data_IF_248253416230
#
_entry.id   IF_248253416230
#
_cell.length_a   1.000
_cell.length_b   1.000
_cell.length_c   1.000
_cell.angle_alpha   90.00
_cell.angle_beta   90.00
_cell.angle_gamma   90.00
#
_symmetry.space_group_name_H-M   'P 1'
#
loop_
_entity.id
_entity.type
_entity.pdbx_description
1 polymer ?
#
# COMPACT_ATOMS: atom_id res chain seq x y z
N UNK A 1 21.04 7.91 -29.28
CA UNK A 1 20.33 9.86 -28.71
C UNK A 1 20.96 10.42 -27.86
N UNK A 2 21.96 10.36 -26.95
CA UNK A 2 22.74 11.26 -25.82
C UNK A 2 23.93 11.50 -26.79
N UNK A 3 24.97 10.82 -27.52
CA UNK A 3 25.80 11.05 -28.38
C UNK A 3 25.18 12.14 -29.38
N UNK A 4 24.34 11.89 -29.90
CA UNK A 4 23.79 12.91 -31.17
C UNK A 4 23.24 14.14 -30.38
N UNK A 5 23.01 14.54 -29.12
CA UNK A 5 22.77 15.35 -28.23
C UNK A 5 24.58 16.26 -27.80
N UNK A 6 25.22 15.20 -28.51
CA UNK A 6 26.36 16.08 -27.95
C UNK A 6 27.44 15.46 -27.11
N UNK A 7 26.56 14.60 -26.04
CA UNK A 7 26.72 14.15 -24.94
C UNK A 7 27.95 12.80 -24.95
N UNK A 8 28.94 13.12 -23.71
CA UNK A 8 30.24 11.77 -24.49
C UNK A 8 29.42 10.25 -23.02
N UNK A 9 29.26 9.43 -23.36
CA UNK A 9 28.78 8.36 -23.22
C UNK A 9 29.52 6.93 -22.64
N UNK A 10 29.41 6.15 -21.28
CA UNK A 10 30.54 4.98 -21.48
C UNK A 10 28.93 3.71 -21.02
N UNK A 11 28.64 3.12 -21.16
CA UNK A 11 28.19 2.10 -21.52
C UNK A 11 28.61 1.19 -20.53
N UNK A 12 27.83 0.65 -19.45
CA UNK A 12 28.54 -0.36 -18.65
C UNK A 12 27.72 -1.44 -18.89
N UNK A 13 28.10 -2.69 -18.97
CA UNK A 13 27.89 -4.06 -18.77
C UNK A 13 27.36 -4.39 -17.37
N UNK A 14 26.10 -4.64 -16.92
CA UNK A 14 25.70 -5.18 -15.40
C UNK A 14 26.11 -6.34 -15.20
N UNK A 15 26.63 -7.51 -16.54
CA UNK A 15 26.89 -8.85 -16.32
C UNK A 15 28.45 -8.89 -15.88
N UNK A 16 29.60 -7.95 -16.47
CA UNK A 16 30.34 -7.72 -16.14
C UNK A 16 30.90 -6.69 -14.57
N UNK A 17 30.24 -6.08 -14.06
CA UNK A 17 29.98 -4.76 -13.69
C UNK A 17 29.21 -5.62 -12.25
N UNK A 18 28.74 -5.62 -12.35
CA UNK A 18 27.59 -6.37 -10.93
C UNK A 18 28.15 -7.50 -10.97
N UNK A 19 28.56 -7.95 -9.98
CA UNK A 19 28.84 -9.53 -9.19
C UNK A 19 27.23 -9.45 -8.24
N UNK A 20 26.85 -10.61 -8.67
CA UNK A 20 25.50 -10.89 -8.14
C UNK A 20 25.83 -12.22 -7.70
N UNK A 21 25.16 -12.47 -6.42
CA UNK A 21 24.96 -14.34 -5.80
C UNK A 21 23.42 -14.40 -5.39
N UNK A 22 23.19 -15.84 -5.63
CA UNK A 22 22.25 -16.30 -5.26
C UNK A 22 21.83 -17.26 -6.57
N UNK A 23 20.10 -17.47 -6.47
CA UNK A 23 19.56 -17.86 -7.48
C UNK A 23 19.31 -17.32 -9.06
N UNK A 24 19.21 -17.98 -10.19
CA UNK A 24 19.71 -17.18 -11.13
C UNK A 24 18.08 -15.97 -11.66
N UNK A 25 17.13 -16.29 -11.29
CA UNK A 25 15.98 -15.68 -11.16
C UNK A 25 15.66 -14.39 -10.07
N UNK A 26 16.57 -14.77 -9.26
CA UNK A 26 16.75 -13.56 -7.82
C UNK A 26 17.30 -13.87 -7.27
N UNK A 27 18.45 -13.31 -7.79
CA UNK A 27 19.94 -12.73 -7.05
C UNK A 27 20.63 -11.30 -6.27
N UNK A 28 21.05 -11.79 -5.75
CA UNK A 28 21.25 -10.18 -4.43
C UNK A 28 23.13 -9.79 -4.75
N UNK A 29 22.74 -8.32 -5.33
CA UNK A 29 24.38 -8.11 -5.97
C UNK A 29 25.16 -7.52 -4.60
N UNK A 30 26.56 -8.53 -4.32
CA UNK A 30 27.34 -7.74 -3.70
C UNK A 30 28.01 -6.76 -4.53
N UNK A 31 27.82 -5.56 -3.47
CA UNK A 31 28.31 -4.17 -3.56
C UNK A 31 29.42 -3.87 -3.76
N UNK A 32 30.29 -4.50 -2.59
CA UNK A 32 31.31 -4.42 -2.52
C UNK A 32 32.30 -4.64 -3.41
N UNK A 33 32.02 -5.92 -3.94
CA UNK A 33 33.04 -6.22 -4.91
C UNK A 33 32.62 -5.56 -6.14
N UNK A 34 31.15 -5.10 -6.48
CA UNK A 34 30.47 -4.37 -7.60
C UNK A 34 31.18 -2.97 -7.88
N UNK A 35 31.49 -2.54 -6.09
CA UNK A 35 32.02 -0.86 -6.16
C UNK A 35 33.47 -0.99 -6.74
N UNK A 36 34.08 -2.24 -6.47
CA UNK A 36 35.61 -2.33 -7.00
C UNK A 36 35.65 -2.47 -8.55
N UNK A 37 34.76 -3.08 -8.81
CA UNK A 37 34.62 -3.79 -10.54
C UNK A 37 34.22 -1.86 -11.66
N UNK A 38 33.48 -1.01 -10.65
CA UNK A 38 33.70 -0.81 -11.42
C UNK A 38 34.76 0.74 -11.37
N UNK A 39 34.88 1.01 -10.69
CA UNK A 39 36.07 2.16 -10.24
C UNK A 39 36.96 1.42 -11.09
N UNK A 40 37.22 0.55 -11.13
CA UNK A 40 38.61 -0.37 -12.25
C UNK A 40 38.08 0.47 -13.66
N UNK A 41 37.16 0.54 -13.92
CA UNK A 41 36.64 1.03 -15.17
C UNK A 41 37.28 2.33 -15.64
N UNK A 42 37.73 3.06 -14.59
CA UNK A 42 38.26 4.54 -14.74
C UNK A 42 37.49 5.18 -15.75
N UNK A 43 36.00 5.31 -15.76
CA UNK A 43 35.14 6.12 -15.86
C UNK A 43 35.58 7.88 -16.35
N UNK A 44 35.55 8.31 -17.55
CA UNK A 44 35.77 9.51 -17.26
C UNK A 44 34.66 10.78 -16.35
N UNK A 45 34.90 11.40 -15.54
CA UNK A 45 34.28 12.36 -14.93
C UNK A 45 33.02 13.06 -15.74
N UNK A 46 33.75 13.33 -17.02
CA UNK A 46 32.56 14.01 -17.85
C UNK A 46 31.74 12.80 -18.66
N UNK A 47 31.68 11.95 -18.64
CA UNK A 47 31.02 10.58 -19.18
C UNK A 47 29.48 10.63 -18.17
N UNK A 48 28.83 10.71 -19.05
CA UNK A 48 27.30 10.10 -18.62
C UNK A 48 27.57 8.32 -18.69
N UNK A 49 26.80 7.97 -17.99
CA UNK A 49 27.02 6.66 -17.72
C UNK A 49 25.78 5.97 -18.56
N UNK A 50 25.73 4.81 -19.03
CA UNK A 50 24.52 4.27 -19.11
C UNK A 50 24.38 2.49 -18.73
N UNK A 51 23.47 2.45 -17.96
CA UNK A 51 23.44 0.48 -17.75
C UNK A 51 22.10 0.06 -17.75
N UNK A 52 22.07 -0.74 -18.54
CA UNK A 52 20.66 -1.64 -18.40
C UNK A 52 20.71 -2.34 -17.24
N UNK A 53 19.39 -1.83 -16.40
CA UNK A 53 18.58 -2.67 -15.33
C UNK A 53 18.68 -4.02 -15.64
N UNK A 54 17.79 -4.63 -14.53
CA UNK A 54 17.11 -6.14 -14.08
C UNK A 54 18.40 -7.12 -14.40
N UNK A 55 19.37 -6.49 -14.54
CA UNK A 55 20.49 -8.05 -14.54
C UNK A 55 21.35 -7.59 -14.50
N UNK A 56 22.49 -8.75 -13.89
CA UNK A 56 23.73 -8.63 -13.28
C UNK A 56 24.53 -10.04 -13.78
N UNK A 57 26.10 -10.31 -13.37
CA UNK A 57 26.86 -11.07 -13.52
C UNK A 57 26.91 -12.44 -12.42
N UNK A 58 27.15 -13.79 -11.92
CA UNK A 58 27.14 -14.66 -11.08
C UNK A 58 28.35 -14.53 -11.04
N UNK A 59 29.44 -15.61 -10.07
CA UNK A 59 30.72 -15.88 -10.15
C UNK A 59 31.10 -16.45 -11.23
N UNK A 60 30.56 -17.10 -11.75
CA UNK A 60 30.68 -17.73 -13.46
C UNK A 60 30.97 -16.50 -14.72
N UNK A 61 30.74 -15.40 -14.57
CA UNK A 61 30.48 -14.19 -15.49
C UNK A 61 29.38 -14.83 -16.59
N UNK A 62 28.05 -15.76 -15.97
CA UNK A 62 27.04 -15.78 -16.37
C UNK A 62 25.85 -14.44 -16.35
N UNK A 63 24.79 -14.03 -17.23
CA UNK A 63 24.22 -13.50 -17.24
C UNK A 63 22.82 -14.06 -15.94
N UNK A 64 22.35 -13.12 -15.21
CA UNK A 64 21.53 -13.42 -13.96
C UNK A 64 20.16 -12.17 -13.64
N UNK A 65 18.97 -12.90 -13.14
CA UNK A 65 18.41 -11.66 -13.61
C UNK A 65 17.99 -11.22 -11.78
N UNK A 66 17.84 -9.78 -11.47
CA UNK A 66 17.63 -9.60 -10.22
C UNK A 66 15.93 -9.83 -9.41
N UNK A 67 15.51 -10.25 -9.92
CA UNK A 67 13.83 -10.57 -9.84
C UNK A 67 13.55 -9.33 -9.81
N UNK A 68 11.83 -8.86 -8.90
CA UNK A 68 10.84 -8.19 -9.63
C UNK A 68 11.32 -6.87 -8.91
N UNK A 69 10.92 -5.70 -9.87
CA UNK A 69 11.18 -4.28 -9.66
C UNK A 69 12.90 -4.38 -9.98
N UNK A 70 13.86 -5.38 -10.26
CA UNK A 70 15.24 -5.32 -10.59
C UNK A 70 15.65 -3.81 -11.41
N UNK A 71 14.94 -3.28 -12.09
CA UNK A 71 15.44 -2.43 -12.48
C UNK A 71 15.84 -1.11 -11.09
N UNK A 72 14.83 -1.28 -10.58
CA UNK A 72 15.09 -0.33 -9.37
C UNK A 72 16.34 -0.33 -8.79
N UNK A 73 16.12 -1.72 -7.78
CA UNK A 73 17.07 -2.24 -7.57
C UNK A 73 18.93 -2.08 -8.41
N UNK A 74 18.63 -2.14 -9.58
CA UNK A 74 20.07 -1.84 -10.45
C UNK A 74 20.48 -0.35 -10.45
N UNK A 75 19.36 0.41 -10.28
CA UNK A 75 19.66 1.89 -9.91
C UNK A 75 20.24 2.50 -8.67
N UNK A 76 19.55 1.21 -7.59
CA UNK A 76 19.92 1.87 -6.06
C UNK A 76 21.43 0.75 -5.85
N UNK A 77 21.65 0.19 -6.54
CA UNK A 77 22.79 -0.64 -6.41
C UNK A 77 23.78 0.44 -7.10
N UNK A 78 23.91 0.82 -8.31
CA UNK A 78 24.75 1.86 -9.00
C UNK A 78 25.06 3.11 -8.26
N UNK A 79 23.86 3.60 -8.02
CA UNK A 79 24.32 4.60 -6.90
C UNK A 79 25.23 4.22 -5.80
N UNK A 80 24.82 2.94 -5.16
CA UNK A 80 25.48 2.77 -3.70
C UNK A 80 27.09 2.33 -3.87
N UNK A 81 27.04 1.93 -5.50
CA UNK A 81 28.65 1.92 -5.71
C UNK A 81 29.50 3.05 -5.71
N UNK A 82 28.78 4.31 -6.77
CA UNK A 82 29.40 5.46 -7.07
C UNK A 82 29.51 6.16 -6.01
N UNK A 83 28.57 5.95 -4.60
CA UNK A 83 28.16 6.75 -3.80
C UNK A 83 27.28 7.74 -4.21
N UNK A 84 26.63 8.37 -4.57
CA UNK A 84 25.84 9.44 -5.84
C UNK A 84 25.15 9.54 -4.82
N UNK A 85 24.76 11.21 -4.63
CA UNK A 85 24.63 12.34 -4.33
C UNK A 85 23.36 12.23 -3.28
N UNK A 86 22.11 11.09 -4.70
CA UNK A 86 20.76 11.08 -4.92
C UNK A 86 20.31 9.54 -5.90
N UNK A 87 19.89 9.10 -5.70
CA UNK A 87 19.29 8.08 -6.62
C UNK A 87 17.78 8.43 -7.13
N UNK A 88 17.24 8.53 -7.98
CA UNK A 88 16.17 9.38 -8.82
C UNK A 88 15.45 7.98 -9.66
N UNK A 89 14.22 7.60 -9.30
CA UNK A 89 13.13 6.91 -9.66
C UNK A 89 12.09 7.61 -10.48
N UNK A 90 12.07 7.43 -12.15
CA UNK A 90 11.27 8.23 -12.63
C UNK A 90 10.19 7.01 -13.28
N UNK A 91 8.98 7.11 -12.86
CA UNK A 91 7.89 6.21 -12.50
C UNK A 91 6.79 6.77 -13.35
N UNK A 92 5.76 6.13 -13.47
CA UNK A 92 4.14 6.76 -14.07
C UNK A 92 3.27 7.63 -13.24
N UNK A 93 3.88 8.09 -12.09
CA UNK A 93 3.22 8.26 -10.62
C UNK A 93 4.06 9.94 -10.04
N UNK A 94 3.26 10.73 -9.57
CA UNK A 94 3.91 12.05 -9.02
C UNK A 94 4.95 11.30 -7.63
N UNK A 95 5.18 10.37 -6.93
CA UNK A 95 5.43 10.04 -6.01
C UNK A 95 4.86 9.03 -5.34
N UNK A 96 5.14 8.91 -3.83
CA UNK A 96 4.31 8.00 -3.07
C UNK A 96 3.20 8.75 -2.11
N UNK A 97 1.79 7.94 -1.98
CA UNK A 97 0.42 9.09 -1.71
C UNK A 97 0.48 8.26 -0.06
N UNK A 98 -0.14 8.57 0.13
CA UNK A 98 -0.60 8.54 1.68
C UNK A 98 -1.41 6.97 1.64
N UNK A 99 -2.01 6.45 0.68
CA UNK A 99 -2.80 5.60 0.19
C UNK A 99 -2.80 5.56 -1.23
N UNK A 100 -3.39 4.33 -2.14
CA UNK A 100 -3.56 4.27 -3.41
C UNK A 100 -4.59 4.99 -3.89
N UNK A 101 -4.15 5.73 -4.71
CA UNK A 101 -5.02 7.47 -5.16
C UNK A 101 -6.59 6.35 -5.83
N UNK A 102 -6.06 5.00 -6.23
CA UNK A 102 -7.16 4.83 -7.37
C UNK A 102 -8.51 4.23 -6.00
N UNK A 103 -8.17 4.02 -4.53
CA UNK A 103 -8.94 3.54 -3.71
C UNK A 103 -9.47 4.48 -2.82
N UNK A 104 -8.73 5.67 -2.59
CA UNK A 104 -8.98 6.70 -2.06
C UNK A 104 -8.80 8.15 -2.66
N UNK A 105 -9.58 8.86 -2.80
CA UNK A 105 -9.57 10.21 -3.78
C UNK A 105 -9.02 10.82 -3.32
N UNK A 106 -9.22 11.03 -1.67
CA UNK A 106 -8.15 12.08 -0.99
C UNK A 106 -6.74 11.97 -0.94
N UNK A 107 -6.19 11.10 -1.39
CA UNK A 107 -4.71 10.24 -1.12
C UNK A 107 -4.00 11.99 -1.55
N UNK A 108 -3.46 11.95 -0.19
CA UNK A 108 -1.92 13.15 -0.57
C UNK A 108 -0.71 12.63 -0.75
N UNK A 109 0.14 13.33 -1.86
CA UNK A 109 1.42 13.10 -2.33
C UNK A 109 1.89 13.65 -0.70
N UNK A 110 2.75 12.37 -0.72
CA UNK A 110 4.06 12.93 0.22
C UNK A 110 4.88 13.61 -0.16
N UNK A 111 5.74 14.62 0.56
CA UNK A 111 6.77 15.12 0.56
C UNK A 111 8.02 14.57 0.75
N UNK A 112 8.04 13.71 1.79
CA UNK A 112 9.09 12.86 2.29
C UNK A 112 8.93 11.57 3.09
N UNK A 113 9.63 10.82 3.36
CA UNK A 113 9.41 9.61 4.29
C UNK A 113 10.34 9.25 4.60
N UNK A 114 10.59 8.05 6.00
CA UNK A 114 11.88 7.84 6.11
C UNK A 114 12.15 6.47 5.37
N UNK A 115 13.25 6.12 5.54
CA UNK A 115 13.40 4.84 4.17
C UNK A 115 12.76 3.36 5.20
N UNK A 116 12.75 3.46 6.67
CA UNK A 116 11.93 2.17 7.28
C UNK A 116 10.44 2.08 7.13
N UNK A 117 10.11 3.98 6.77
CA UNK A 117 8.11 3.68 6.63
C UNK A 117 8.45 3.27 5.05
N UNK A 118 9.47 3.83 3.91
CA UNK A 118 9.33 3.23 2.65
C UNK A 118 9.00 1.82 2.73
N UNK A 119 10.12 1.03 3.54
CA UNK A 119 10.00 -0.44 3.77
C UNK A 119 9.06 -1.39 4.12
N UNK A 120 8.41 -0.89 5.25
CA UNK A 120 7.49 -0.97 5.57
C UNK A 120 5.69 -0.87 4.91
N UNK A 121 5.40 0.60 4.11
CA UNK A 121 4.60 0.58 3.26
C UNK A 121 5.07 -0.47 1.84
N UNK A 122 5.83 -0.75 1.85
CA UNK A 122 6.78 -1.47 0.31
C UNK A 122 5.70 -2.70 0.56
N UNK A 123 6.39 -3.78 2.05
CA UNK A 123 6.05 -4.52 2.32
C UNK A 123 4.56 -4.99 2.34
N UNK A 124 3.86 -4.36 3.03
CA UNK A 124 2.20 -4.25 3.35
C UNK A 124 1.36 -3.55 1.81
N UNK A 125 1.96 -3.83 0.57
CA UNK A 125 1.69 -3.61 -0.32
C UNK A 125 1.48 -2.27 -1.30
N UNK A 126 2.34 -1.33 -0.86
CA UNK A 126 2.59 0.14 -1.75
C UNK A 126 3.65 -0.38 -2.70
N UNK A 127 3.25 -0.28 -4.33
CA UNK A 127 3.96 -0.84 -5.09
C UNK A 127 4.87 -0.01 -5.25
N UNK A 128 4.88 0.99 -5.22
CA UNK A 128 5.73 2.07 -5.82
C UNK A 128 7.37 1.82 -5.62
N UNK A 129 8.13 1.22 -4.32
CA UNK A 129 9.05 0.92 -4.23
C UNK A 129 9.30 -0.75 -4.03
N UNK A 130 10.66 -1.16 -3.99
CA UNK A 130 10.52 -2.95 -3.79
C UNK A 130 11.20 -2.48 -2.79
N UNK A 131 11.46 -2.79 -1.35
CA UNK A 131 11.86 -3.24 -0.21
C UNK A 131 13.42 -3.66 -0.77
N UNK A 132 13.87 -4.50 -1.94
CA UNK A 132 14.76 -4.76 -2.10
C UNK A 132 16.00 -3.35 -2.80
N UNK A 133 14.88 -2.79 -3.19
CA UNK A 133 15.62 -1.45 -3.88
C UNK A 133 15.86 -0.44 -3.01
N UNK A 134 15.13 -0.26 -1.38
CA UNK A 134 15.35 0.39 -0.36
C UNK A 134 16.72 0.26 0.35
N UNK A 135 17.14 -1.20 0.02
CA UNK A 135 18.05 -1.91 1.39
C UNK A 135 19.61 -1.33 1.18
N UNK A 136 20.46 -1.21 -0.27
CA UNK A 136 21.13 -0.38 -0.73
C UNK A 136 21.17 0.95 -0.17
N UNK A 137 20.04 1.81 -0.78
CA UNK A 137 19.89 3.30 -0.68
C UNK A 137 20.24 3.84 0.69
N UNK A 138 19.43 2.79 1.68
CA UNK A 138 19.27 3.41 2.84
C UNK A 138 20.65 2.50 3.98
N UNK A 139 21.53 1.54 3.41
CA UNK A 139 22.94 0.91 3.87
C UNK A 139 23.69 2.30 3.88
N UNK A 140 23.55 3.00 2.72
CA UNK A 140 24.55 4.08 2.43
C UNK A 140 24.00 5.14 2.37
N UNK A 141 23.13 5.39 2.94
CA UNK A 141 22.49 6.72 3.38
C UNK A 141 22.01 7.64 2.08
N UNK A 142 21.97 6.97 1.11
CA UNK A 142 21.43 7.91 -0.44
C UNK A 142 19.86 8.50 -0.56
N UNK A 143 19.94 9.10 -0.42
CA UNK A 143 18.38 9.90 -0.68
C UNK A 143 17.62 9.57 -1.92
N UNK A 144 16.54 8.95 -2.04
CA UNK A 144 16.29 8.43 -2.82
C UNK A 144 14.20 9.36 -3.58
N UNK A 145 15.16 9.61 -4.86
CA UNK A 145 13.80 10.63 -5.36
C UNK A 145 12.95 10.24 -6.02
N UNK A 146 11.72 9.59 -5.99
CA UNK A 146 10.30 9.03 -6.96
C UNK A 146 10.03 10.55 -7.57
N UNK A 147 9.88 10.24 -8.66
CA UNK A 147 9.59 11.61 -9.64
C UNK A 147 8.48 10.92 -10.94
N UNK A 148 7.78 11.46 -11.57
CA UNK A 148 6.96 11.09 -12.65
C UNK A 148 7.64 11.29 -14.15
N UNK A 149 7.81 10.73 -15.10
CA UNK A 149 8.22 11.02 -16.10
C UNK A 149 6.83 11.47 -17.08
N UNK A 150 6.05 11.49 -16.75
CA UNK A 150 4.70 12.32 -17.61
C UNK A 150 4.78 13.48 -17.13
N UNK A 151 4.98 14.08 -15.69
CA UNK A 151 4.99 15.32 -14.86
C UNK A 151 6.25 15.03 -14.31
N UNK A 152 7.29 16.03 -15.00
CA UNK A 152 8.35 16.16 -13.85
C UNK A 152 8.68 17.25 -13.95
N UNK A 153 7.15 17.89 -13.65
CA UNK A 153 8.12 19.28 -12.28
C UNK A 153 7.10 18.94 -11.04
N UNK A 154 6.53 18.10 -11.26
CA UNK A 154 6.11 17.53 -9.59
C UNK A 154 7.07 17.28 -8.97
N UNK A 155 6.76 17.83 -7.55
CA UNK A 155 7.67 17.26 -6.44
C UNK A 155 8.20 16.27 -6.23
N UNK A 156 7.58 15.57 -6.41
CA UNK A 156 8.18 13.90 -6.15
C UNK A 156 7.79 13.30 -4.67
N UNK A 157 8.30 12.29 -4.41
CA UNK A 157 8.82 11.94 -2.73
C UNK A 157 9.85 11.72 -2.36
N UNK A 158 10.78 12.29 -1.14
CA UNK A 158 12.32 12.26 -0.89
C UNK A 158 11.99 10.79 0.01
N UNK A 159 12.74 9.94 -0.37
CA UNK A 159 13.22 8.77 1.07
C UNK A 159 14.65 8.84 1.31
N UNK A 160 14.69 9.56 2.01
CA UNK A 160 15.57 9.74 2.84
C UNK A 160 16.14 9.07 4.58
N UNK A 161 16.79 10.20 5.01
CA UNK A 161 17.37 9.58 6.59
C UNK A 161 15.59 11.36 7.04
N UNK A 162 15.31 10.80 8.25
CA UNK A 162 14.13 11.19 8.70
C UNK A 162 13.96 13.33 8.59
N UNK A 163 13.05 13.69 7.80
CA UNK A 163 13.03 15.24 7.42
C UNK A 163 11.77 15.31 8.09
N UNK A 164 11.66 16.56 9.21
CA UNK A 164 10.27 16.55 9.78
C UNK A 164 9.46 17.70 9.46
N UNK A 165 9.57 17.10 8.28
CA UNK A 165 8.87 18.61 7.06
C UNK A 165 7.20 18.46 7.20
N UNK A 166 6.54 17.19 7.66
CA UNK A 166 4.93 16.81 6.93
C UNK A 166 4.55 17.01 8.78
N UNK A 167 5.18 16.91 9.64
CA UNK A 167 4.81 17.05 10.85
C UNK A 167 3.48 15.21 11.04
N UNK A 168 3.37 14.72 10.19
CA UNK A 168 2.13 13.69 10.45
C UNK A 168 3.03 12.35 11.12
N UNK A 169 2.44 12.32 12.24
CA UNK A 169 2.57 10.66 12.65
C UNK A 169 2.36 9.25 12.10
N UNK A 170 1.76 9.87 11.09
CA UNK A 170 1.03 8.53 10.07
C UNK A 170 1.33 9.19 8.87
N UNK A 171 2.50 8.12 7.73
CA UNK A 171 2.77 8.56 6.40
C UNK A 171 1.50 7.72 5.30
N UNK A 172 1.62 6.82 5.69
CA UNK A 172 0.78 6.06 4.55
C UNK A 172 -0.19 4.80 5.60
N UNK A 173 -1.09 4.09 4.45
CA UNK A 173 -2.23 3.14 4.64
C UNK A 173 -1.79 2.35 3.43
N UNK A 174 -1.63 0.66 3.87
CA UNK A 174 -1.71 0.04 2.71
C UNK A 174 -2.57 -1.11 3.02
N UNK A 175 -2.71 -1.81 1.90
CA UNK A 175 -3.58 -3.09 2.06
C UNK A 175 -3.29 -4.40 0.98
N UNK A 176 -2.80 -5.26 1.40
CA UNK A 176 -2.62 -6.84 1.04
C UNK A 176 -3.88 -7.86 1.24
N UNK A 177 -4.14 -7.17 -0.09
CA UNK A 177 -5.79 -8.27 -0.96
C UNK A 177 -5.30 -9.99 -0.65
N UNK A 178 -6.49 -10.82 -0.95
CA UNK A 178 -6.25 -12.35 -0.73
C UNK A 178 -5.26 -12.75 -0.32
N UNK A 179 -5.69 -12.63 1.09
CA UNK A 179 -4.75 -13.70 1.97
C UNK A 179 -5.93 -14.92 2.62
N UNK A 180 -5.02 -15.95 3.03
CA UNK A 180 -5.62 -16.86 4.16
C UNK A 180 -5.06 -16.76 5.36
N UNK A 181 -6.13 -16.33 5.85
CA UNK A 181 -5.17 -16.97 7.67
C UNK A 181 -5.30 -18.29 8.45
N UNK A 182 -4.14 -18.90 8.55
CA UNK A 182 -3.95 -20.12 9.53
C UNK A 182 -4.10 -20.35 10.99
N UNK A 183 -4.78 -21.09 11.70
CA UNK A 183 -4.54 -20.70 13.12
C UNK A 183 -4.24 -22.43 13.32
N UNK A 184 -3.27 -22.65 14.40
CA UNK A 184 -2.75 -23.64 14.96
C UNK A 184 -2.62 -23.63 16.45
N UNK A 185 -3.87 -24.26 17.24
CA UNK A 185 -4.59 -24.36 17.94
C UNK A 185 -4.67 -25.62 19.28
N UNK A 186 -4.64 -26.36 20.25
CA UNK A 186 -5.10 -27.20 20.82
C UNK A 186 -4.30 -27.53 22.21
N UNK A 187 -4.49 -28.16 23.07
CA UNK A 187 -4.10 -28.46 24.35
C UNK A 187 -2.31 -28.79 24.26
N UNK A 188 -2.21 -29.57 23.07
CA UNK A 188 -0.43 -29.96 23.56
C UNK A 188 0.25 -28.59 22.75
N UNK A 189 -0.23 -27.54 22.55
CA UNK A 189 0.59 -26.15 22.47
C UNK A 189 0.80 -25.87 23.95
N UNK A 190 0.44 -26.81 24.65
CA UNK A 190 0.79 -25.94 26.47
C UNK A 190 2.49 -26.76 26.51
N UNK A 191 3.39 -26.03 26.58
CA UNK A 191 4.47 -26.11 27.10
C UNK A 191 5.25 -27.27 26.28
N UNK A 192 5.21 -27.61 24.95
CA UNK A 192 5.96 -28.07 23.59
C UNK A 192 6.93 -26.94 23.47
N UNK A 193 8.01 -26.68 23.61
CA UNK A 193 8.54 -26.25 22.72
C UNK A 193 8.88 -26.40 21.50
N UNK A 194 8.96 -24.75 20.80
CA UNK A 194 9.44 -25.18 18.83
C UNK A 194 8.62 -25.47 18.10
N UNK A 195 7.31 -25.18 18.82
CA UNK A 195 5.61 -25.22 17.88
C UNK A 195 6.14 -24.23 16.86
N UNK A 196 6.39 -22.80 17.26
CA UNK A 196 6.53 -22.27 16.31
C UNK A 196 7.24 -22.39 14.91
N UNK A 197 8.54 -23.08 15.32
CA UNK A 197 9.56 -23.10 14.46
C UNK A 197 9.56 -23.95 13.39
N UNK A 198 8.77 -25.33 13.89
CA UNK A 198 8.01 -26.28 13.09
C UNK A 198 6.87 -25.94 11.96
N UNK A 199 5.92 -24.78 12.56
CA UNK A 199 5.09 -23.80 11.52
C UNK A 199 5.85 -23.07 10.43
N UNK A 200 7.12 -22.37 10.81
CA UNK A 200 8.02 -21.63 9.88
C UNK A 200 8.27 -23.08 8.79
N UNK A 201 9.10 -23.72 9.66
CA UNK A 201 9.86 -24.83 8.91
C UNK A 201 9.38 -25.09 7.53
N UNK A 202 8.32 -25.93 8.35
CA UNK A 202 6.99 -26.50 6.83
C UNK A 202 6.69 -25.32 6.12
N UNK A 203 6.35 -24.21 6.24
CA UNK A 203 6.38 -23.15 5.52
C UNK A 203 7.37 -22.84 4.42
N UNK A 204 8.09 -22.61 4.98
CA UNK A 204 9.52 -22.41 3.99
C UNK A 204 10.13 -23.71 3.55
N UNK A 205 10.02 -25.04 3.70
CA UNK A 205 10.42 -26.00 3.23
C UNK A 205 9.26 -26.01 1.59
N UNK A 206 7.96 -25.66 1.97
CA UNK A 206 6.99 -25.52 0.95
C UNK A 206 7.08 -24.88 0.07
N UNK A 207 8.42 -23.50 0.83
CA UNK A 207 8.74 -22.71 -0.62
C UNK A 207 7.03 -21.52 -0.63
N UNK A 208 6.59 -21.08 0.81
CA UNK A 208 5.64 -20.27 0.86
C UNK A 208 5.80 -19.39 1.94
N UNK A 209 5.87 -18.08 1.60
CA UNK A 209 6.13 -16.60 2.31
C UNK A 209 5.15 -16.22 3.34
N UNK A 210 5.60 -16.20 4.56
CA UNK A 210 4.20 -15.61 5.85
C UNK A 210 4.84 -14.39 5.56
N UNK A 211 3.47 -13.88 6.09
CA UNK A 211 2.98 -12.11 5.59
C UNK A 211 3.38 -11.59 6.94
N UNK A 212 2.20 -12.00 7.98
CA UNK A 212 1.54 -11.36 8.63
C UNK A 212 1.67 -13.00 10.10
N UNK A 213 2.20 -12.60 11.32
CA UNK A 213 2.14 -13.85 12.56
C UNK A 213 1.16 -12.71 13.78
N UNK A 214 0.58 -13.77 14.35
CA UNK A 214 0.06 -13.56 15.50
C UNK A 214 0.10 -14.89 16.68
N UNK A 215 0.51 -14.59 18.03
CA UNK A 215 0.68 -15.04 18.64
C UNK A 215 -0.09 -14.43 20.07
N UNK A 216 -0.91 -16.11 20.37
CA UNK A 216 -1.61 -15.86 21.91
C UNK A 216 -1.46 -16.39 22.61
N UNK A 217 -0.85 -16.38 23.83
CA UNK A 217 -0.12 -16.95 25.04
C UNK A 217 -1.06 -17.45 25.90
N UNK A 218 -2.36 -16.81 25.83
CA UNK A 218 -4.14 -17.41 27.12
C UNK A 218 -4.27 -18.48 26.01
N UNK A 219 -4.25 -18.58 24.72
CA UNK A 219 -5.05 -19.30 23.88
C UNK A 219 -4.08 -20.67 23.63
N UNK A 220 -3.03 -20.63 23.47
CA UNK A 220 -1.90 -21.42 23.10
C UNK A 220 -1.78 -21.33 21.38
N UNK A 221 -2.54 -20.37 20.81
CA UNK A 221 -2.25 -20.69 19.49
C UNK A 221 -1.08 -19.68 18.56
N UNK A 222 -1.05 -20.08 17.89
CA UNK A 222 -0.58 -19.68 16.72
C UNK A 222 -0.92 -19.00 15.40
N UNK A 223 -1.02 -18.05 14.88
CA UNK A 223 -2.07 -17.54 13.65
C UNK A 223 -0.95 -16.79 12.77
N UNK A 224 -1.12 -17.48 11.32
CA UNK A 224 -0.24 -17.27 10.37
C UNK A 224 -1.17 -16.55 9.12
N UNK A 225 -0.85 -15.23 8.44
CA UNK A 225 -1.32 -15.37 6.89
C UNK A 225 -0.55 -15.55 6.24
N UNK A 226 -0.99 -16.02 4.56
CA UNK A 226 -0.14 -16.51 3.57
C UNK A 226 -0.85 -15.91 2.58
N UNK A 227 -0.22 -15.57 0.98
CA UNK A 227 -1.05 -15.54 -0.44
C UNK A 227 -2.38 -16.74 -0.54
N UNK A 228 -3.44 -16.22 -0.73
CA UNK A 228 -4.54 -16.84 -0.62
C UNK A 228 -4.26 -18.06 -1.99
N UNK A 229 -3.75 -17.98 -3.01
CA UNK A 229 -2.92 -18.75 -4.22
C UNK A 229 -1.86 -19.93 -3.11
N UNK A 230 -1.43 -19.84 -2.21
CA UNK A 230 -0.49 -20.44 -1.65
C UNK A 230 -1.66 -21.71 -0.86
N UNK A 231 -2.62 -21.21 0.09
CA UNK A 231 -3.36 -21.86 0.49
C UNK A 231 -3.85 -23.01 0.72
N UNK A 232 -4.16 -23.80 -0.39
CA UNK A 232 -4.35 -25.16 -0.86
C UNK A 232 -2.51 -25.59 -0.28
N UNK A 233 -1.71 -25.39 -0.50
CA UNK A 233 -0.06 -25.84 -0.64
C UNK A 233 -0.14 -25.73 1.05
N UNK A 234 -0.12 -24.96 1.43
CA UNK A 234 0.16 -23.98 2.91
C UNK A 234 -1.24 -25.28 4.27
N UNK A 235 -2.10 -25.83 3.47
CA UNK A 235 -2.86 -26.27 4.56
C UNK A 235 -2.10 -28.18 4.66
N UNK A 236 -1.51 -28.38 3.23
CA UNK A 236 -0.81 -30.18 3.02
C UNK A 236 -0.28 -29.87 3.46
N UNK A 237 1.06 -28.85 3.78
CA UNK A 237 2.04 -28.94 4.53
C UNK A 237 2.13 -28.82 6.16
N UNK A 238 1.07 -27.94 6.34
CA UNK A 238 0.37 -28.28 7.63
C UNK A 238 0.00 -29.26 8.22
N UNK A 239 -0.73 -30.04 7.56
CA UNK A 239 -1.56 -30.96 7.73
C UNK A 239 -0.53 -32.72 7.89
N UNK A 240 0.65 -32.49 7.27
CA UNK A 240 1.74 -33.53 7.27
C UNK A 240 2.93 -33.22 8.19
N UNK A 241 3.25 -31.84 8.19
CA UNK A 241 3.98 -31.89 9.28
C UNK A 241 3.12 -31.54 10.82
N UNK A 242 1.93 -31.80 10.98
CA UNK A 242 1.56 -32.01 12.42
C UNK A 242 0.49 -33.12 12.31
N UNK A 243 1.19 -34.33 11.51
CA UNK A 243 -0.41 -34.93 11.52
C UNK A 243 -0.33 -35.88 12.58
N UNK A 244 0.59 -36.17 12.98
CA UNK A 244 0.30 -37.10 14.22
C UNK A 244 -0.08 -36.86 15.87
N UNK A 245 0.04 -35.24 15.96
CA UNK A 245 -0.37 -34.46 16.73
C UNK A 245 -2.24 -33.59 16.34
N UNK A 246 -2.42 -33.89 15.23
CA UNK A 246 -3.59 -33.77 14.82
C UNK A 246 -4.67 -35.04 14.93
N UNK A 247 -3.91 -36.03 14.48
CA UNK A 247 -4.76 -37.64 15.07
C UNK A 247 -4.59 -37.96 16.45
N UNK A 248 -3.77 -37.61 17.01
CA UNK A 248 -3.95 -38.13 18.88
C UNK A 248 -4.82 -36.92 19.15
N UNK A 249 -5.13 -35.93 18.44
CA UNK A 249 -6.24 -34.73 19.78
C UNK A 249 -4.93 -34.02 20.00
N UNK A 250 -3.98 -33.61 20.11
CA UNK A 250 -3.02 -32.67 20.87
C UNK A 250 -3.10 -31.06 20.32
N UNK A 251 -3.17 -31.53 18.83
CA UNK A 251 -3.84 -30.44 18.12
C UNK A 251 -5.56 -30.23 17.73
N UNK A 252 -6.37 -28.95 17.64
CA UNK A 252 -7.57 -29.14 16.94
C UNK A 252 -6.66 -29.25 15.72
N UNK A 253 -8.44 -29.19 14.88
CA UNK A 253 -8.25 -29.27 13.10
C UNK A 253 -7.65 -28.05 13.33
N UNK A 254 -7.20 -27.96 12.45
CA UNK A 254 -6.21 -26.36 11.21
C UNK A 254 -7.39 -25.31 11.05
N UNK A 255 -7.48 -24.55 11.51
CA UNK A 255 -8.53 -23.58 11.35
C UNK A 255 -8.08 -22.36 10.40
N UNK A 256 -8.97 -22.38 9.59
CA UNK A 256 -8.39 -21.59 8.06
C UNK A 256 -9.62 -21.10 7.46
N UNK A 257 -9.22 -19.88 7.16
CA UNK A 257 -9.95 -18.46 7.00
C UNK A 257 -9.59 -17.66 5.97
N UNK A 258 -10.04 -17.77 4.79
CA UNK A 258 -9.58 -17.52 3.58
C UNK A 258 -11.03 -15.83 3.13
N UNK A 259 -10.41 -15.46 2.05
CA UNK A 259 -10.74 -14.17 1.55
C UNK A 259 -10.40 -13.15 2.75
N UNK A 260 -9.05 -13.09 2.94
CA UNK A 260 -8.78 -11.91 3.90
C UNK A 260 -7.94 -11.05 3.59
N UNK A 261 -7.93 -9.32 4.04
CA UNK A 261 -7.11 -8.80 3.46
C UNK A 261 -6.65 -8.38 4.88
N UNK A 262 -5.57 -7.63 4.17
CA UNK A 262 -4.47 -7.13 5.66
C UNK A 262 -4.49 -5.56 5.44
N UNK A 263 -4.85 -4.46 6.39
CA UNK A 263 -5.12 -2.99 6.51
C UNK A 263 -3.97 -2.96 7.12
N UNK A 264 -2.75 -1.92 6.51
CA UNK A 264 -1.77 -1.60 7.49
C UNK A 264 -1.38 -0.11 7.63
N UNK A 265 -1.40 0.59 8.76
CA UNK A 265 -1.41 1.85 9.26
C UNK A 265 0.40 1.85 9.60
N UNK A 266 1.51 3.08 8.58
CA UNK A 266 2.69 3.12 8.53
C UNK A 266 3.40 4.59 9.26
N UNK A 267 4.03 4.74 10.30
CA UNK A 267 4.29 6.11 10.36
C UNK A 267 5.75 5.74 11.56
N UNK A 268 6.32 6.96 11.64
CA UNK A 268 7.55 6.82 12.58
C UNK A 268 6.95 7.38 13.73
N UNK A 269 5.60 8.45 13.66
CA UNK A 269 5.61 9.14 14.88
C UNK A 269 4.57 8.56 15.09
N UNK A 270 4.05 6.94 14.79
CA UNK A 270 3.59 6.43 15.98
C UNK A 270 3.61 5.65 16.97
N UNK A 271 5.20 5.62 17.24
CA UNK A 271 5.62 5.44 18.53
C UNK A 271 5.60 6.56 19.63
N UNK A 272 5.60 7.78 19.22
CA UNK A 272 5.50 8.77 20.20
C UNK A 272 4.45 9.85 20.26
N UNK A 273 3.41 9.39 19.64
CA UNK A 273 1.98 9.94 19.44
C UNK A 273 0.71 9.02 19.83
N UNK A 274 0.18 9.35 21.40
CA UNK A 274 -0.65 8.35 22.23
C UNK A 274 -2.17 8.65 20.98
N UNK A 275 -2.58 6.95 21.02
CA UNK A 275 -3.85 7.61 20.53
C UNK A 275 -4.16 7.05 18.73
N UNK A 276 -2.81 7.08 18.20
CA UNK A 276 -3.27 7.06 16.40
C UNK A 276 -3.96 5.23 16.55
N UNK A 277 -3.51 4.23 17.40
CA UNK A 277 -3.71 3.54 17.09
C UNK A 277 -5.80 2.98 17.32
N UNK A 278 -5.95 3.80 18.63
CA UNK A 278 -7.26 3.98 19.15
C UNK A 278 -8.01 4.68 17.71
N UNK A 279 -7.39 5.60 17.19
CA UNK A 279 -8.08 6.13 15.69
C UNK A 279 -8.44 5.36 15.00
N UNK A 280 -7.40 4.46 14.51
CA UNK A 280 -7.39 3.59 13.42
C UNK A 280 -8.46 2.11 13.67
N UNK A 281 -8.56 1.81 15.50
CA UNK A 281 -9.85 0.80 15.64
C UNK A 281 -10.85 1.34 15.50
N UNK A 282 -11.31 2.48 16.23
CA UNK A 282 -12.08 3.40 15.87
C UNK A 282 -12.69 3.87 14.76
N UNK A 283 -11.73 3.80 13.34
CA UNK A 283 -12.62 4.37 12.33
C UNK A 283 -12.88 2.66 11.71
N UNK A 284 -12.30 1.63 11.80
CA UNK A 284 -12.83 0.63 11.37
C UNK A 284 -14.17 0.06 12.34
N UNK A 285 -14.59 0.68 13.33
CA UNK A 285 -15.49 -0.17 14.33
C UNK A 285 -16.36 1.01 13.80
N UNK A 286 -16.68 1.81 13.16
CA UNK A 286 -17.44 3.12 13.01
C UNK A 286 -17.97 2.60 11.09
N UNK A 287 -16.94 1.56 10.84
CA UNK A 287 -17.77 1.54 9.41
C UNK A 287 -18.02 -0.33 9.60
N UNK A 288 -18.28 -0.96 10.89
CA UNK A 288 -18.89 -1.95 10.91
C UNK A 288 -18.14 -3.12 10.80
N UNK A 289 -16.61 -2.98 10.51
CA UNK A 289 -15.47 -3.55 10.27
C UNK A 289 -15.50 -4.97 11.16
N UNK A 290 -15.44 -6.14 11.01
CA UNK A 290 -14.93 -6.94 12.22
C UNK A 290 -13.05 -7.06 11.58
N UNK A 291 -12.68 -6.76 13.21
CA UNK A 291 -11.23 -7.32 12.96
C UNK A 291 -10.96 -9.08 13.49
N UNK A 292 -10.40 -10.11 12.32
CA UNK A 292 -9.74 -10.85 12.89
C UNK A 292 -8.76 -10.74 13.39
N UNK A 293 -7.38 -10.38 13.34
CA UNK A 293 -6.43 -10.78 14.27
C UNK A 293 -5.92 -8.93 14.04
N UNK A 294 -4.74 -8.87 14.89
CA UNK A 294 -3.64 -7.89 14.49
C UNK A 294 -2.72 -8.00 15.24
N UNK A 295 -1.40 -7.03 14.57
CA UNK A 295 0.09 -7.46 14.65
C UNK A 295 0.60 -5.80 14.76
N UNK A 296 1.08 -5.84 15.55
CA UNK A 296 2.30 -4.63 16.01
C UNK A 296 3.31 -5.23 16.23
N UNK A 297 4.45 -4.52 15.44
CA UNK A 297 5.96 -4.79 16.34
C UNK A 297 6.37 -3.76 17.07
N UNK A 298 7.46 -4.04 17.54
CA UNK A 298 7.76 -3.68 18.64
C UNK A 298 8.44 -2.38 18.37
N UNK A 299 8.92 -1.96 16.82
CA UNK A 299 9.04 -0.73 16.81
C UNK A 299 8.04 0.21 17.09
N UNK A 300 6.68 0.32 16.91
CA UNK A 300 5.35 0.40 16.74
C UNK A 300 5.12 1.69 15.73
N UNK A 301 6.05 1.13 15.02
CA UNK A 301 5.56 2.28 13.67
C UNK A 301 4.92 1.79 12.30
N UNK A 302 4.54 0.67 12.58
CA UNK A 302 3.16 -0.26 12.11
C UNK A 302 2.76 -0.92 13.06
N UNK A 303 0.65 -0.97 12.54
CA UNK A 303 -0.08 -1.50 13.00
C UNK A 303 -0.68 -1.94 11.68
N UNK A 304 -0.66 -3.27 12.34
CA UNK A 304 -1.47 -4.40 10.87
C UNK A 304 -2.61 -4.75 11.56
N UNK A 305 -3.52 -5.17 10.83
CA UNK A 305 -5.65 -5.55 11.07
C UNK A 305 -5.78 -6.54 10.11
N UNK A 306 -6.14 -7.63 10.24
CA UNK A 306 -6.50 -8.24 9.26
C UNK A 306 -8.32 -8.32 9.39
N UNK A 307 -8.74 -8.13 8.18
CA UNK A 307 -10.29 -7.97 7.80
C UNK A 307 -10.42 -8.93 6.83
N UNK A 308 -12.12 -8.81 6.88
CA UNK A 308 -12.76 -9.45 5.58
C UNK A 308 -11.93 -8.80 3.84
N UNK A 309 -11.49 -9.40 2.85
CA UNK A 309 -11.90 -8.85 2.17
C UNK A 309 -12.20 -7.78 1.27
N UNK A 310 -13.75 -8.04 1.55
CA UNK A 310 -14.68 -7.10 0.60
C UNK A 310 -14.74 -5.84 1.64
N UNK A 311 -14.22 -6.28 3.21
CA UNK A 311 -14.11 -4.57 3.60
C UNK A 311 -12.76 -3.91 3.43
N UNK A 312 -11.76 -3.99 2.69
CA UNK A 312 -10.24 -3.57 2.65
C UNK A 312 -10.21 -2.43 2.27
N UNK A 313 -10.73 -1.97 0.73
CA UNK A 313 -11.14 -0.73 0.58
C UNK A 313 -12.03 0.51 1.43
N UNK A 314 -13.19 -0.20 2.24
CA UNK A 314 -13.73 0.89 3.09
C UNK A 314 -13.24 1.00 3.93
N UNK A 315 -12.16 0.16 4.58
CA UNK A 315 -11.63 0.14 6.13
C UNK A 315 -9.91 1.37 5.55
N UNK A 316 -9.42 1.39 4.57
CA UNK A 316 -8.66 2.00 3.75
C UNK A 316 -9.35 3.49 4.01
N UNK A 317 -10.50 3.33 3.46
CA UNK A 317 -10.83 4.72 3.46
C UNK A 317 -10.86 5.40 4.61
N UNK A 318 -12.17 4.84 5.75
CA UNK A 318 -12.78 5.74 7.01
C UNK A 318 -11.05 5.82 7.79
N UNK A 319 -10.31 4.73 7.82
CA UNK A 319 -8.43 5.09 8.15
C UNK A 319 -8.46 6.03 7.75
N UNK A 320 -8.03 6.19 6.13
CA UNK A 320 -7.58 7.40 6.11
C UNK A 320 -8.23 8.87 5.86
N UNK A 321 -9.76 8.64 6.33
CA UNK A 321 -10.31 10.08 6.63
C UNK A 321 -10.21 10.32 7.44
N UNK A 322 -9.89 9.45 8.88
CA UNK A 322 -10.01 9.28 9.75
C UNK A 322 -8.52 10.07 10.56
N UNK A 323 -7.51 9.63 9.95
CA UNK A 323 -6.16 9.42 10.54
C UNK A 323 -5.29 11.06 9.63
N UNK A 324 -5.67 11.35 8.09
CA UNK A 324 -5.34 12.73 7.55
C UNK A 324 -6.09 13.55 7.30
N UNK A 325 -7.33 13.18 6.98
CA UNK A 325 -8.28 14.23 6.79
C UNK A 325 -8.92 14.42 8.49
N UNK A 326 -9.13 15.76 8.40
CA UNK A 326 -9.77 16.23 10.39
C UNK A 326 -11.20 16.75 9.83
N UNK A 327 -11.35 16.37 8.45
CA UNK A 327 -13.16 16.66 7.68
C UNK A 327 -13.80 15.59 8.02
N UNK A 328 -15.31 15.82 8.52
CA UNK A 328 -16.05 14.89 8.56
C UNK A 328 -16.71 15.09 6.77
N UNK A 329 -16.70 13.56 6.15
CA UNK A 329 -17.38 13.51 4.98
C UNK A 329 -18.49 13.02 4.69
N UNK A 330 -19.09 14.08 3.71
CA UNK A 330 -21.19 13.68 3.55
C UNK A 330 -21.47 13.33 2.71
N UNK A 331 -21.76 12.16 2.09
CA UNK A 331 -21.62 12.28 0.65
C UNK A 331 -23.52 12.39 0.05
N UNK A 332 -23.79 13.72 -0.05
CA UNK A 332 -25.32 14.24 -0.49
C UNK A 332 -25.80 13.42 -1.77
N UNK A 333 -26.87 12.70 -1.70
CA UNK A 333 -27.94 12.72 -2.67
C UNK A 333 -29.05 13.57 -2.86
N UNK A 334 -29.54 14.22 -3.44
CA UNK A 334 -30.67 15.03 -3.71
C UNK A 334 -31.19 14.25 -4.56
N UNK A 335 -32.70 14.07 -4.04
CA UNK A 335 -33.82 13.47 -5.27
C UNK A 335 -34.99 14.18 -5.17
N UNK A 336 -35.08 15.03 -6.11
CA UNK A 336 -36.10 15.57 -6.48
C UNK A 336 -36.23 17.35 -7.00
N UNK A 337 -34.89 17.59 -7.99
CA UNK A 337 -34.43 18.87 -8.05
C UNK A 337 -35.25 19.87 -8.63
N UNK A 338 -36.78 19.87 -8.61
CA UNK A 338 -37.50 20.94 -8.55
C UNK A 338 -37.17 22.33 -7.82
N UNK A 339 -38.44 23.36 -7.49
CA UNK A 339 -37.88 24.43 -6.65
C UNK A 339 -37.32 24.26 -5.63
N UNK A 340 -37.20 23.29 -4.72
CA UNK A 340 -37.27 23.36 -3.40
C UNK A 340 -35.87 22.18 -3.51
N UNK A 341 -35.43 21.27 -3.99
CA UNK A 341 -34.40 20.46 -4.57
C UNK A 341 -33.35 21.63 -5.08
N UNK A 342 -33.30 22.18 -5.99
CA UNK A 342 -32.87 23.41 -6.52
C UNK A 342 -32.33 24.08 -5.58
N UNK A 343 -33.66 25.01 -4.35
CA UNK A 343 -33.01 26.09 -3.45
C UNK A 343 -32.21 25.25 -2.60
N UNK A 344 -32.22 24.11 -2.29
CA UNK A 344 -31.32 23.45 -1.49
C UNK A 344 -29.85 23.18 -1.56
N UNK A 345 -29.62 22.53 -3.16
CA UNK A 345 -28.45 22.76 -4.05
C UNK A 345 -27.75 23.82 -3.95
N UNK A 346 -28.65 25.24 -4.44
CA UNK A 346 -27.72 26.68 -4.49
C UNK A 346 -27.00 26.87 -2.50
N UNK A 347 -28.27 26.64 -1.41
CA UNK A 347 -27.88 26.27 -0.48
C UNK A 347 -26.66 26.00 0.24
N UNK A 348 -26.61 24.34 -0.53
CA UNK A 348 -25.16 23.43 0.19
C UNK A 348 -24.24 24.04 -0.77
N UNK A 349 -24.10 24.45 -1.91
CA UNK A 349 -22.72 25.19 -2.58
C UNK A 349 -22.63 26.45 -1.30
N UNK A 350 -23.29 27.16 -1.20
CA UNK A 350 -23.02 28.90 -0.76
C UNK A 350 -22.40 28.56 0.95
N UNK A 351 -23.10 27.48 1.41
CA UNK A 351 -22.09 26.85 3.20
C UNK A 351 -21.28 25.73 3.04
N UNK A 352 -20.86 25.37 1.75
CA UNK A 352 -19.87 24.77 1.64
C UNK A 352 -18.40 24.58 2.21
N UNK A 353 -17.81 26.00 1.86
CA UNK A 353 -16.91 27.07 2.74
C UNK A 353 -17.17 26.83 4.29
N UNK A 354 -18.16 27.57 4.53
CA UNK A 354 -18.14 27.25 6.03
C UNK A 354 -18.16 26.06 7.26
N UNK A 355 -18.96 24.88 6.20
CA UNK A 355 -19.10 23.66 6.43
C UNK A 355 -17.31 23.14 6.65
N UNK A 356 -16.75 23.30 5.37
CA UNK A 356 -15.47 22.97 5.62
C UNK A 356 -14.67 23.68 6.70
N UNK A 357 -14.49 24.77 7.35
CA UNK A 357 -14.38 25.68 8.86
C UNK A 357 -14.64 24.84 9.80
N UNK A 358 -15.36 23.93 9.86
CA UNK A 358 -16.05 23.43 10.59
C UNK A 358 -15.94 21.73 10.58
N UNK A 359 -14.28 21.44 9.80
CA UNK A 359 -14.04 20.00 9.77
C UNK A 359 -15.48 19.47 8.93
N UNK A 360 -16.27 20.14 8.14
CA UNK A 360 -16.92 18.93 7.07
C UNK A 360 -17.05 19.30 6.34
N UNK A 361 -16.67 18.02 5.62
CA UNK A 361 -17.18 18.10 3.97
C UNK A 361 -17.88 17.62 3.35
N UNK A 362 -19.02 18.48 2.50
CA UNK A 362 -20.42 18.44 2.43
C UNK A 362 -20.37 18.07 1.02
N UNK A 363 -20.25 16.94 0.16
CA UNK A 363 -20.14 16.59 -1.60
C UNK A 363 -21.53 16.03 -1.56
N UNK A 364 -21.90 17.15 -3.18
CA UNK A 364 -23.29 16.21 -3.77
C UNK A 364 -23.02 15.13 -4.44
N UNK A 365 -22.57 13.59 -4.16
CA UNK A 365 -22.49 12.82 -5.27
C UNK A 365 -23.37 12.41 -6.13
N UNK A 366 -24.96 12.84 -5.98
CA UNK A 366 -25.85 12.66 -7.01
C UNK A 366 -27.26 13.41 -6.91
N UNK A 367 -28.02 13.87 -8.02
CA UNK A 367 -28.91 14.57 -8.31
C UNK A 367 -30.16 14.22 -8.68
N UNK A 368 -31.33 13.71 -8.68
CA UNK A 368 -32.32 13.21 -9.44
C UNK A 368 -33.41 13.78 -9.97
N UNK A 369 -33.67 13.28 -10.77
CA UNK A 369 -35.44 13.80 -11.39
C UNK A 369 -36.30 12.97 -11.56
N UNK A 370 -37.25 12.97 -12.04
CA UNK A 370 -38.18 12.20 -12.55
C UNK A 370 -37.94 11.32 -14.22
N UNK A 371 -36.85 12.11 -14.73
CA UNK A 371 -36.08 11.69 -16.17
C UNK A 371 -34.67 11.17 -15.89
N UNK A 372 -34.12 11.62 -15.14
CA UNK A 372 -32.69 11.35 -14.78
C UNK A 372 -32.03 11.73 -13.59
N UNK A 373 -31.06 10.60 -13.45
CA UNK A 373 -30.01 10.44 -12.83
C UNK A 373 -28.64 11.12 -12.99
N UNK A 374 -28.15 12.08 -11.94
CA UNK A 374 -26.83 12.57 -12.37
C UNK A 374 -25.72 11.66 -11.57
N UNK A 375 -24.84 11.02 -11.42
CA UNK A 375 -23.67 11.11 -10.32
C UNK A 375 -21.91 11.18 -10.28
N UNK A 376 -21.69 11.72 -9.44
CA UNK A 376 -20.29 11.65 -9.83
C UNK A 376 -19.74 11.65 -7.88
N UNK A 377 -19.03 10.34 -7.62
CA UNK A 377 -18.38 9.95 -6.53
C UNK A 377 -17.57 10.46 -6.29
N UNK A 378 -16.83 11.74 -6.85
CA UNK A 378 -16.25 12.63 -6.31
C UNK A 378 -16.70 14.09 -6.06
N UNK A 379 -18.16 13.81 -6.18
CA UNK A 379 -18.80 15.25 -6.34
C UNK A 379 -19.06 16.00 -7.68
N UNK A 380 -20.48 16.68 -7.54
CA UNK A 380 -21.11 16.94 -8.73
C UNK A 380 -20.58 18.69 -8.43
N UNK A 381 -19.94 19.00 -9.77
CA UNK A 381 -19.89 20.84 -10.25
C UNK A 381 -21.07 20.61 -9.88
N UNK A 382 -21.66 22.21 -8.38
CA UNK A 382 -22.74 23.20 -8.19
C UNK A 382 -23.16 24.38 -9.08
N UNK A 383 -22.13 24.53 -9.81
CA UNK A 383 -22.03 25.44 -10.88
C UNK A 383 -22.98 25.03 -12.19
N UNK A 384 -22.88 23.95 -12.91
CA UNK A 384 -22.92 23.42 -13.64
C UNK A 384 -24.37 22.16 -13.99
N UNK A 385 -24.55 21.46 -13.05
CA UNK A 385 -25.03 20.12 -12.33
C UNK A 385 -26.93 20.13 -13.30
N UNK A 386 -27.11 21.41 -14.01
CA UNK A 386 -28.22 21.45 -14.33
C UNK A 386 -28.38 21.02 -15.61
N UNK A 387 -27.23 21.44 -16.45
CA UNK A 387 -26.70 21.02 -17.87
C UNK A 387 -26.44 20.01 -18.03
N UNK A 388 -25.50 19.17 -16.71
CA UNK A 388 -25.10 17.89 -17.09
C UNK A 388 -25.92 16.96 -16.55
N UNK A 389 -27.17 17.20 -15.99
CA UNK A 389 -28.41 16.43 -15.29
C UNK A 389 -28.98 16.54 -17.05
N UNK A 390 -29.74 17.48 -17.86
CA UNK A 390 -30.11 17.70 -18.77
C UNK A 390 -29.46 16.98 -20.14
N UNK A 391 -28.16 16.46 -19.81
CA UNK A 391 -27.71 15.81 -20.77
C UNK A 391 -27.41 14.28 -20.26
N UNK A 392 -27.89 13.94 -18.68
CA UNK A 392 -28.16 12.44 -18.64
C UNK A 392 -29.32 11.56 -19.10
N UNK A 393 -28.90 11.11 -19.66
CA UNK A 393 -29.84 9.66 -19.88
C UNK A 393 -30.41 8.61 -19.18
N UNK A 394 -29.89 8.63 -17.93
CA UNK A 394 -29.76 7.31 -16.89
C UNK A 394 -31.49 7.35 -16.25
N UNK A 395 -32.00 6.60 -16.01
CA UNK A 395 -33.35 7.15 -15.34
C UNK A 395 -33.03 6.57 -13.90
N UNK A 396 -33.91 7.59 -12.74
CA UNK A 396 -33.25 7.58 -11.72
C UNK A 396 -33.78 5.62 -11.00
N UNK A 397 -32.86 5.31 -10.33
CA UNK A 397 -33.28 3.78 -10.02
C UNK A 397 -32.83 3.60 -8.49
N UNK A 398 -33.58 3.31 -7.09
CA UNK A 398 -32.91 3.36 -6.01
C UNK A 398 -31.80 2.11 -6.53
N UNK A 399 -32.05 0.96 -6.26
CA UNK A 399 -31.30 0.06 -6.15
C UNK A 399 -29.86 0.35 -7.01
N UNK A 400 -29.86 1.28 -8.10
CA UNK A 400 -28.72 2.01 -8.79
C UNK A 400 -27.86 2.62 -8.08
N UNK A 401 -28.42 3.57 -7.15
CA UNK A 401 -28.03 4.34 -5.87
C UNK A 401 -27.42 3.87 -4.50
N UNK A 402 -27.92 2.55 -4.54
CA UNK A 402 -27.66 1.66 -3.23
C UNK A 402 -26.28 0.91 -4.14
N UNK A 403 -26.10 0.50 -4.90
CA UNK A 403 -25.44 -0.52 -5.45
C UNK A 403 -23.79 0.63 -5.91
N UNK A 404 -23.94 1.74 -6.03
CA UNK A 404 -22.98 3.15 -6.16
C UNK A 404 -22.47 3.29 -4.81
N UNK A 405 -23.48 3.06 -4.09
CA UNK A 405 -22.61 3.48 -2.35
C UNK A 405 -21.78 2.05 -1.91
N UNK A 406 -22.10 0.94 -2.59
CA UNK A 406 -21.41 -0.41 -1.93
C UNK A 406 -20.36 -0.07 -3.29
N UNK A 407 -20.25 -0.03 -4.31
CA UNK A 407 -19.36 -0.15 -5.25
C UNK A 407 -18.16 1.13 -5.36
N UNK A 408 -18.56 2.00 -4.30
CA UNK A 408 -17.92 3.01 -4.42
C UNK A 408 -17.18 3.47 -2.62
N UNK A 409 -18.21 2.80 -2.53
CA UNK A 409 -17.47 2.80 -0.48
C UNK A 409 -18.19 3.79 0.62
N UNK A 410 -18.94 4.32 -0.24
CA UNK A 410 -19.46 5.64 0.20
C UNK A 410 -19.39 5.77 1.85
N UNK A 411 -18.53 6.84 2.29
CA UNK A 411 -18.85 6.74 3.82
C UNK A 411 -19.90 7.29 5.09
N UNK A 412 -20.80 8.31 4.53
CA UNK A 412 -21.80 8.80 4.86
C UNK A 412 -22.54 9.13 4.12
N UNK A 413 -23.26 8.37 3.12
CA UNK A 413 -24.25 8.48 2.11
C UNK A 413 -25.37 8.97 3.29
N UNK A 414 -26.01 10.21 2.86
CA UNK A 414 -27.28 11.05 2.74
C UNK A 414 -28.07 11.48 1.76
N UNK A 415 -29.28 10.55 1.48
CA UNK A 415 -30.20 10.54 0.74
C UNK A 415 -31.19 12.04 1.22
N UNK A 416 -31.55 12.86 0.33
CA UNK A 416 -32.49 13.78 0.96
C UNK A 416 -33.59 14.09 -0.29
N UNK A 417 -34.80 13.48 0.22
CA UNK A 417 -35.83 13.87 -0.83
C UNK A 417 -36.47 15.26 -0.65
N UNK A 418 -36.34 15.51 -2.02
CA UNK A 418 -37.40 17.03 -2.23
C UNK A 418 -38.22 17.34 -2.99
N UNK A 419 -39.07 15.33 -3.47
CA UNK A 419 -40.36 14.75 -4.34
C UNK A 419 -41.73 15.61 -3.47
N UNK A 420 -42.13 15.80 -4.39
CA UNK A 420 -43.39 16.65 -3.70
C UNK A 420 -45.03 15.91 -4.24
#
# INVERSE_FOLDING_TARGET
LLEARGHRVTVIDPVEKLLAVGHYLESTVDIAESTRRIAASQIPADHMILMAGFTAGNEKGELVVLGRNGSDYSAAVLAACLRADCCEIWTDVDGVYTCDPRQVPDARLLKSMSYQEAMELSYFGAKVLHPRTITPIAQFQIPCLIKNTGNPQAPGTLIGASSDDDNLPVKGISNLNNMAMFSVSGPGMKGMIGMAARVFAAMSRAGISVVLITQSSSEYSISFCVPQSDCARARRAMQDEFYLELKEGLLEPLAVTERLAIISVVGDGMRTLRGISAKFFAALARANINIVAIAQGSSERSISVVVNNDDATTGVRVTHQMLFNTDQVIEVFVIGVGGVGGALLEQLKRQQTWLKNKHIDLRVCGVANSKALLTNVHGLNLDNWQAELAQANAPFNLGRLIRLVKEYHLLNPVIVDCTS
#
